data_IF_787420753022
#
_entry.id   IF_787420753022
#
_cell.length_a   1.000
_cell.length_b   1.000
_cell.length_c   1.000
_cell.angle_alpha   90.00
_cell.angle_beta   90.00
_cell.angle_gamma   90.00
#
_symmetry.space_group_name_H-M   'P 1'
#
loop_
_entity.id
_entity.type
_entity.pdbx_description
1 polymer ?
#
# COMPACT_ATOMS: atom_id res chain seq x y z
N UNK A 1 12.46 7.18 1.03
CA UNK A 1 11.42 7.20 0.19
C UNK A 1 10.32 8.28 1.03
N UNK A 2 9.81 9.73 0.27
CA UNK A 2 8.48 10.18 1.08
C UNK A 2 7.77 10.03 0.32
N UNK A 3 6.76 9.14 0.35
CA UNK A 3 5.72 8.80 -0.19
C UNK A 3 4.10 9.90 -0.18
N UNK A 4 4.42 10.37 -1.00
CA UNK A 4 3.14 11.64 -1.39
C UNK A 4 1.63 11.13 -1.24
N UNK A 5 1.05 10.30 -1.92
CA UNK A 5 0.18 9.48 -1.94
C UNK A 5 0.15 7.97 -2.28
N UNK A 6 -1.13 7.59 -1.91
CA UNK A 6 -1.09 5.72 -1.88
C UNK A 6 -2.73 5.52 -2.37
N UNK A 7 -2.11 4.71 -4.01
CA UNK A 7 -3.49 4.43 -4.43
C UNK A 7 -4.18 3.17 -4.09
N UNK A 8 -5.17 2.40 -4.28
CA UNK A 8 -5.27 1.27 -4.63
C UNK A 8 -6.35 0.94 -5.27
N UNK A 9 -6.02 0.33 -6.34
CA UNK A 9 -6.45 0.07 -7.55
C UNK A 9 -6.89 -1.68 -7.57
N UNK A 10 -7.64 -1.75 -8.98
CA UNK A 10 -7.56 -3.30 -9.14
C UNK A 10 -8.55 -4.21 -7.59
N UNK A 11 -9.35 -3.40 -6.78
CA UNK A 11 -9.67 -4.06 -5.35
C UNK A 11 -10.43 -5.28 -5.31
N UNK A 12 -10.07 -6.36 -5.16
CA UNK A 12 -10.84 -8.30 -5.70
C UNK A 12 -11.27 -8.72 -4.33
N UNK A 13 -12.28 -8.74 -3.73
CA UNK A 13 -12.18 -9.53 -2.51
C UNK A 13 -13.05 -10.51 -2.50
N UNK A 14 -12.48 -11.88 -2.27
CA UNK A 14 -13.19 -12.91 -2.76
C UNK A 14 -13.81 -13.46 -1.30
N UNK A 15 -14.17 -14.84 -0.76
CA UNK A 15 -14.35 -15.12 0.68
C UNK A 15 -13.38 -15.32 1.37
N UNK A 16 -11.96 -15.51 1.14
CA UNK A 16 -10.57 -16.22 1.79
C UNK A 16 -9.80 -14.78 1.55
N UNK A 17 -9.90 -14.17 1.00
CA UNK A 17 -8.56 -13.34 0.20
C UNK A 17 -9.29 -11.71 -0.24
N UNK A 18 -8.64 -10.70 0.25
CA UNK A 18 -8.55 -9.37 -0.74
C UNK A 18 -7.49 -9.37 -1.62
N UNK A 19 -7.60 -8.85 -2.74
CA UNK A 19 -6.17 -8.65 -3.44
C UNK A 19 -6.15 -7.07 -4.22
N UNK A 20 -4.92 -6.36 -4.23
CA UNK A 20 -5.31 -5.21 -4.96
C UNK A 20 -3.89 -4.97 -5.61
N UNK A 21 -3.66 -4.16 -6.37
CA UNK A 21 -2.34 -3.32 -6.86
C UNK A 21 -1.99 -1.90 -5.80
N UNK A 22 -1.40 -1.93 -5.38
CA UNK A 22 -1.02 -0.67 -4.50
C UNK A 22 0.12 0.45 -5.33
N UNK A 23 -0.06 1.62 -5.04
CA UNK A 23 0.97 2.24 -5.78
C UNK A 23 1.02 3.89 -4.44
N UNK A 24 2.59 3.70 -4.61
CA UNK A 24 3.25 4.85 -3.77
C UNK A 24 3.49 5.98 -4.86
N UNK A 25 2.99 6.68 -4.25
CA UNK A 25 3.26 7.72 -5.69
C UNK A 25 5.22 8.82 -4.42
N UNK A 26 5.98 9.17 -5.33
CA UNK A 26 7.03 9.64 -4.43
C UNK A 26 7.79 10.42 -5.13
N UNK A 27 8.93 11.27 -5.03
CA UNK A 27 9.56 12.06 -5.34
C UNK A 27 10.36 11.18 -6.60
N UNK A 28 10.66 10.03 -6.02
CA UNK A 28 11.62 9.89 -6.94
C UNK A 28 10.71 8.87 -8.25
N UNK A 29 9.46 8.86 -7.94
CA UNK A 29 9.08 7.88 -8.86
C UNK A 29 7.79 7.31 -8.31
N UNK A 30 6.70 6.44 -9.08
CA UNK A 30 6.33 6.06 -8.52
C UNK A 30 6.60 4.22 -8.25
N UNK A 31 5.68 3.68 -7.14
CA UNK A 31 6.35 1.91 -6.75
C UNK A 31 5.10 1.77 -6.87
N UNK A 32 4.61 0.76 -7.72
CA UNK A 32 3.67 -0.39 -7.77
C UNK A 32 3.90 -1.60 -6.98
N UNK A 33 2.71 -2.50 -6.17
CA UNK A 33 2.75 -3.37 -5.56
C UNK A 33 1.41 -4.54 -5.61
N UNK A 34 1.66 -5.33 -6.34
CA UNK A 34 0.79 -6.39 -6.23
C UNK A 34 0.35 -7.35 -4.71
N UNK A 35 -0.85 -6.92 -4.20
CA UNK A 35 -0.73 -7.32 -2.67
C UNK A 35 -1.74 -8.47 -2.61
N UNK A 36 -1.28 -9.34 -1.64
CA UNK A 36 -2.85 -9.90 -1.37
C UNK A 36 -2.87 -10.54 0.12
N UNK A 37 -3.78 -9.99 1.13
CA UNK A 37 -4.19 -10.30 2.12
C UNK A 37 -5.25 -11.60 2.40
N UNK A 38 -5.44 -12.56 3.51
CA UNK A 38 -6.47 -12.79 3.99
C UNK A 38 -7.79 -12.29 4.59
N UNK A 39 -8.65 -12.66 4.27
CA UNK A 39 -9.88 -12.24 4.71
C UNK A 39 -10.68 -12.12 6.03
N UNK A 40 -9.65 -12.85 6.35
CA UNK A 40 -10.62 -13.29 7.94
C UNK A 40 -9.85 -12.46 8.78
N UNK A 41 -10.39 -11.45 9.45
CA UNK A 41 -9.92 -10.49 10.47
C UNK A 41 -10.05 -8.81 9.78
N UNK A 42 -9.93 -8.94 8.34
CA UNK A 42 -10.19 -7.58 7.85
C UNK A 42 -11.50 -6.71 7.33
N UNK A 43 -11.29 -6.31 8.56
CA UNK A 43 -12.51 -5.53 8.78
C UNK A 43 -12.65 -4.20 7.58
N UNK A 44 -11.30 -3.60 7.11
CA UNK A 44 -11.17 -2.75 5.58
C UNK A 44 -10.43 -3.72 4.74
N UNK A 45 -10.47 -4.47 3.34
CA UNK A 45 -9.71 -4.63 2.84
C UNK A 45 -8.18 -3.52 2.24
N UNK A 46 -8.57 -2.41 2.48
CA UNK A 46 -7.92 -1.54 1.44
C UNK A 46 -7.08 -1.06 2.29
N UNK A 47 -7.15 -0.78 3.77
CA UNK A 47 -6.09 -0.91 4.85
C UNK A 47 -5.44 -2.02 5.12
N UNK A 48 -6.23 -3.20 5.28
CA UNK A 48 -5.39 -4.55 4.99
C UNK A 48 -4.22 -4.45 3.70
N UNK A 49 -4.19 -3.89 2.69
CA UNK A 49 -3.31 -4.39 1.53
C UNK A 49 -2.65 -3.07 1.41
N UNK A 50 -2.89 -1.72 1.83
CA UNK A 50 -1.91 -0.62 2.00
C UNK A 50 -0.83 -1.16 3.42
N UNK A 51 -1.44 -1.81 4.54
CA UNK A 51 -0.22 -2.54 5.57
C UNK A 51 0.44 -3.32 5.00
N UNK A 52 -0.18 -5.03 4.26
CA UNK A 52 0.65 -5.49 3.67
C UNK A 52 1.63 -4.97 2.69
N UNK A 53 1.42 -3.80 2.12
CA UNK A 53 2.29 -3.09 0.62
C UNK A 53 3.62 -2.41 1.47
N UNK A 54 3.26 -1.67 3.01
CA UNK A 54 3.77 -1.10 3.51
C UNK A 54 5.28 -2.16 4.34
N UNK A 55 4.65 -3.49 4.82
CA UNK A 55 5.28 -4.58 5.73
C UNK A 55 6.40 -4.98 4.11
N UNK A 56 5.32 -5.75 3.09
CA UNK A 56 6.37 -5.98 1.68
C UNK A 56 7.79 -5.32 1.43
N UNK A 57 7.25 -3.52 1.32
CA UNK A 57 8.29 -2.63 1.47
C UNK A 57 9.57 -2.45 2.51
N UNK A 58 9.52 -2.48 3.52
CA UNK A 58 10.08 -2.29 4.52
C UNK A 58 10.61 -4.06 4.93
N UNK A 59 10.54 -4.74 4.03
CA UNK A 59 11.12 -6.17 4.37
C UNK A 59 11.93 -6.17 3.41
N UNK A 60 12.43 -5.35 2.10
CA UNK A 60 12.91 -5.08 0.97
C UNK A 60 14.35 -5.36 1.92
N UNK A 61 15.39 -5.27 0.84
CA UNK A 61 16.57 -5.33 1.53
C UNK A 61 17.41 -3.87 1.79
N UNK A 62 17.01 -2.98 1.13
CA UNK A 62 17.34 -1.40 1.13
C UNK A 62 16.99 -0.72 2.33
N UNK A 63 15.43 -1.17 2.79
CA UNK A 63 15.37 -0.59 3.84
C UNK A 63 15.37 -1.47 5.12
N UNK A 64 15.24 -2.78 4.94
CA UNK A 64 15.47 -3.64 6.22
C UNK A 64 16.70 -2.91 6.62
N UNK A 65 17.76 -3.09 5.63
CA UNK A 65 19.27 -2.81 6.60
C UNK A 65 19.27 -1.03 7.04
N UNK A 66 18.28 -0.37 6.75
CA UNK A 66 18.25 0.97 7.38
C UNK A 66 19.05 2.03 6.54
N UNK A 67 19.37 1.33 5.22
CA UNK A 67 19.95 2.78 4.06
C UNK A 67 19.15 3.47 3.27
N UNK A 68 18.00 3.25 4.02
CA UNK A 68 16.43 3.76 3.39
C UNK A 68 15.65 3.75 4.46
N UNK A 69 14.83 4.97 4.59
CA UNK A 69 13.52 5.24 5.46
C UNK A 69 12.75 5.87 4.53
N UNK A 70 11.50 5.55 5.45
CA UNK A 70 9.90 5.84 4.73
C UNK A 70 9.67 6.86 5.42
N UNK A 71 8.90 8.08 4.73
CA UNK A 71 7.92 9.22 5.32
C UNK A 71 7.16 9.40 4.59
N UNK A 72 6.36 9.70 5.20
CA UNK A 72 4.36 10.18 4.53
C UNK A 72 4.81 11.59 4.70
N UNK A 73 4.13 11.83 3.78
CA UNK A 73 2.87 13.65 3.90
C UNK A 73 2.38 13.11 5.15
N UNK A 74 1.96 14.49 5.61
CA UNK A 74 1.15 14.50 6.17
C UNK A 74 -0.58 14.53 5.93
N UNK A 75 -0.38 14.63 4.90
CA UNK A 75 -1.87 14.86 4.13
C UNK A 75 -1.96 13.64 3.42
N UNK A 76 -1.84 12.59 3.15
CA UNK A 76 -2.45 11.21 2.60
C UNK A 76 -3.95 10.90 2.70
N UNK A 77 -4.80 12.08 1.90
CA UNK A 77 -5.78 11.62 1.80
C UNK A 77 -5.97 9.73 1.15
N UNK A 78 -6.71 9.42 1.72
CA UNK A 78 -6.78 7.64 0.78
C UNK A 78 -7.61 8.25 -0.61
N UNK A 79 -6.90 8.42 -1.61
CA UNK A 79 -7.91 8.29 -2.91
C UNK A 79 -8.69 7.29 -2.79
N UNK A 80 -9.82 8.07 -2.82
CA UNK A 80 -11.22 7.02 -2.93
C UNK A 80 -11.58 7.35 -4.64
N UNK A 81 -10.84 6.12 -5.43
CA UNK A 81 -11.61 6.29 -6.82
C UNK A 81 -13.31 6.19 -6.56
N UNK A 82 -13.71 5.76 -6.09
CA UNK A 82 -15.32 5.75 -5.85
C UNK A 82 -15.87 7.38 -5.85
N UNK A 83 -14.93 8.45 -5.89
CA UNK A 83 -15.38 10.27 -4.98
C UNK A 83 -14.74 10.63 -6.82
N UNK A 84 -14.14 10.58 -8.02
CA UNK A 84 -14.28 10.65 -9.13
C UNK A 84 -15.33 10.86 -9.66
#
# INVERSE_FOLDING_TARGET
>A
MHIKQIEVSDLKTNADQARGLISFECEEGTVEMHCSVPKQGAKNPRLALISEALRQLACAPEFRTGRRHFSFSTSIADADPALA
#
